data_IF_107766975248
#
_entry.id   IF_107766975248
#
_cell.length_a   1.000
_cell.length_b   1.000
_cell.length_c   1.000
_cell.angle_alpha   90.00
_cell.angle_beta   90.00
_cell.angle_gamma   90.00
#
_symmetry.space_group_name_H-M   'P 1'
#
loop_
_entity.id
_entity.type
_entity.pdbx_description
1 polymer ?
#
# COMPACT_ATOMS: atom_id res chain seq x y z
N UNK A 1 -28.03 -11.48 7.82
CA UNK A 1 -26.77 -11.87 7.85
C UNK A 1 -25.41 -11.27 7.30
N UNK A 2 -24.90 -11.24 8.33
CA UNK A 2 -23.50 -9.88 7.89
C UNK A 2 -22.31 -10.92 6.81
N UNK A 3 -22.24 -11.18 5.77
CA UNK A 3 -21.77 -11.73 4.89
C UNK A 3 -19.86 -11.20 5.11
N UNK A 4 -18.78 -11.92 6.10
CA UNK A 4 -17.97 -11.11 6.65
C UNK A 4 -17.30 -11.57 5.27
N UNK A 5 -17.15 -11.68 4.03
CA UNK A 5 -16.16 -11.78 2.86
C UNK A 5 -15.07 -10.27 2.29
N UNK A 6 -16.03 -9.89 2.90
CA UNK A 6 -15.05 -8.06 2.43
C UNK A 6 -14.59 -7.42 3.65
N UNK A 7 -14.45 -7.98 5.03
CA UNK A 7 -14.07 -7.29 6.02
C UNK A 7 -12.24 -6.89 5.50
N UNK A 8 -12.38 -5.67 5.54
CA UNK A 8 -10.93 -5.10 5.79
C UNK A 8 -9.60 -5.94 6.53
N UNK A 9 -8.38 -6.34 5.80
CA UNK A 9 -7.58 -6.87 6.28
C UNK A 9 -7.06 -5.80 7.59
N UNK A 10 -7.86 -5.56 8.72
CA UNK A 10 -7.13 -4.49 9.86
C UNK A 10 -5.97 -4.92 10.30
N UNK A 11 -5.04 -4.23 10.55
CA UNK A 11 -3.58 -4.13 11.13
C UNK A 11 -2.67 -4.71 9.84
N UNK A 12 -3.07 -4.71 8.33
CA UNK A 12 -1.57 -5.41 7.90
C UNK A 12 -0.11 -5.14 8.28
N UNK A 13 0.92 -5.56 8.47
CA UNK A 13 2.19 -4.51 8.55
C UNK A 13 2.23 -4.18 7.72
N UNK A 14 2.82 -2.78 8.41
CA UNK A 14 3.28 -2.00 7.61
C UNK A 14 4.97 -1.86 7.18
N UNK A 15 5.30 -1.94 6.27
CA UNK A 15 7.01 -2.06 5.81
C UNK A 15 7.35 -0.51 5.08
N UNK A 16 8.22 -0.34 5.28
CA UNK A 16 9.27 1.10 4.41
C UNK A 16 9.31 0.65 3.06
N UNK A 17 8.54 1.48 2.62
CA UNK A 17 8.27 1.31 0.92
C UNK A 17 9.20 2.74 0.23
N UNK A 18 9.33 2.63 -0.84
CA UNK A 18 10.14 3.23 -1.70
C UNK A 18 8.99 3.88 -2.55
N UNK A 19 8.65 5.37 -2.49
CA UNK A 19 7.79 5.92 -3.43
C UNK A 19 8.55 6.71 -4.18
N UNK A 20 7.88 7.27 -4.98
CA UNK A 20 7.37 8.70 -5.89
C UNK A 20 6.55 9.84 -5.45
N UNK A 21 6.68 10.75 -4.70
CA UNK A 21 6.37 11.76 -4.26
C UNK A 21 6.23 12.92 -4.68
N UNK A 22 4.85 13.60 -5.58
CA UNK A 22 4.62 14.51 -6.34
C UNK A 22 5.72 15.91 -5.35
N UNK A 23 5.82 16.56 -6.36
CA UNK A 23 6.54 17.95 -5.93
C UNK A 23 5.82 19.26 -6.19
N UNK A 24 4.53 19.16 -6.47
CA UNK A 24 3.59 20.07 -6.59
C UNK A 24 3.42 20.53 -5.30
N UNK A 25 2.85 21.92 -4.86
CA UNK A 25 2.15 22.02 -3.69
C UNK A 25 0.71 22.13 -3.78
N UNK A 26 0.44 21.33 -2.80
CA UNK A 26 -1.41 21.27 -2.90
C UNK A 26 -1.62 19.87 -3.76
N UNK A 27 -0.56 18.91 -4.18
CA UNK A 27 -0.85 17.56 -4.74
C UNK A 27 -0.20 16.58 -3.99
N UNK A 28 -1.47 15.59 -3.19
CA UNK A 28 -0.76 14.60 -2.11
C UNK A 28 -0.41 13.87 -3.03
N UNK A 29 -0.14 13.67 -4.43
CA UNK A 29 -0.34 12.07 -5.44
C UNK A 29 0.92 11.65 -4.53
N UNK A 30 1.08 10.47 -4.68
CA UNK A 30 2.55 9.34 -4.38
C UNK A 30 2.36 8.27 -5.04
N UNK A 31 2.77 7.41 -6.13
CA UNK A 31 2.76 6.17 -6.25
C UNK A 31 3.84 5.39 -5.73
N UNK A 32 4.00 4.09 -5.53
CA UNK A 32 5.17 3.07 -4.94
C UNK A 32 6.00 2.69 -6.04
N UNK A 33 7.54 2.91 -5.71
CA UNK A 33 7.93 2.62 -7.18
C UNK A 33 8.33 1.49 -7.82
N UNK A 34 7.96 0.29 -7.05
CA UNK A 34 7.81 -0.80 -7.93
C UNK A 34 6.14 -1.24 -8.79
N UNK A 35 5.65 0.02 -8.94
CA UNK A 35 4.67 0.18 -9.67
C UNK A 35 4.99 1.20 -11.06
N UNK A 36 5.86 1.81 -10.79
CA UNK A 36 6.41 2.61 -11.88
C UNK A 36 7.18 2.16 -12.85
N UNK A 37 7.23 2.62 -14.25
CA UNK A 37 7.57 1.69 -15.46
C UNK A 37 8.64 2.73 -15.50
N UNK A 38 8.83 3.83 -15.00
CA UNK A 38 9.60 4.92 -15.86
C UNK A 38 10.72 4.38 -14.52
N UNK A 39 12.19 5.44 -14.89
CA UNK A 39 13.15 5.85 -13.74
C UNK A 39 12.51 7.10 -12.75
N UNK A 40 11.56 7.91 -13.49
CA UNK A 40 11.22 9.12 -13.01
C UNK A 40 9.68 9.25 -13.25
N UNK A 41 8.71 8.97 -12.78
CA UNK A 41 7.25 8.84 -13.50
C UNK A 41 6.79 10.71 -12.98
N UNK A 42 5.76 10.18 -13.59
CA UNK A 42 5.24 11.89 -13.60
C UNK A 42 3.91 11.77 -12.84
N UNK A 43 3.10 12.40 -11.77
CA UNK A 43 2.15 12.50 -11.46
C UNK A 43 0.99 12.16 -12.07
N UNK A 44 0.11 11.50 -11.67
CA UNK A 44 -0.96 11.20 -12.10
C UNK A 44 -2.04 12.30 -12.50
N UNK A 45 -1.93 13.12 -11.18
CA UNK A 45 -3.21 13.68 -10.95
C UNK A 45 -3.01 15.02 -11.73
N UNK A 46 -1.45 15.86 -11.73
CA UNK A 46 -1.57 16.86 -11.95
C UNK A 46 -0.27 17.54 -13.18
N UNK A 47 0.11 15.95 -13.11
CA UNK A 47 1.73 16.01 -14.39
C UNK A 47 2.35 16.43 -14.29
N UNK A 48 2.92 16.88 -12.94
CA UNK A 48 4.24 17.17 -12.62
C UNK A 48 5.38 16.10 -11.86
N UNK A 49 6.33 16.68 -12.25
CA UNK A 49 7.45 15.99 -11.83
C UNK A 49 7.58 15.11 -10.35
N UNK A 50 7.98 14.10 -10.25
CA UNK A 50 7.87 13.08 -8.95
C UNK A 50 9.28 13.21 -8.40
N UNK A 51 9.40 13.09 -7.50
CA UNK A 51 11.00 12.64 -6.12
C UNK A 51 11.28 11.39 -5.73
N UNK A 52 11.76 10.91 -5.58
CA UNK A 52 12.06 9.26 -4.73
C UNK A 52 11.76 9.75 -2.92
N UNK A 53 11.31 9.06 -2.47
CA UNK A 53 10.96 9.17 -0.86
C UNK A 53 10.74 8.05 -0.30
N UNK A 54 10.74 7.78 1.08
CA UNK A 54 10.16 6.62 1.39
C UNK A 54 8.49 6.99 1.99
N UNK A 55 7.55 6.02 2.68
CA UNK A 55 6.94 6.07 3.33
C UNK A 55 6.77 4.59 4.27
N UNK A 56 6.26 4.64 5.12
CA UNK A 56 5.18 3.26 5.35
C UNK A 56 4.10 3.32 5.53
N UNK A 57 3.75 1.89 5.05
CA UNK A 57 2.60 1.63 4.32
C UNK A 57 2.57 0.30 4.74
N UNK A 58 1.16 0.03 4.41
CA UNK A 58 0.76 -1.70 4.68
C UNK A 58 1.44 -2.28 3.72
N UNK A 59 1.52 -3.64 3.65
CA UNK A 59 1.99 -4.82 2.53
C UNK A 59 0.90 -4.78 1.18
N UNK A 60 1.32 -4.80 0.55
CA UNK A 60 0.76 -5.28 -0.54
C UNK A 60 0.46 -6.80 -0.80
N UNK A 61 -0.78 -7.37 -0.57
CA UNK A 61 -1.51 -8.62 -0.52
C UNK A 61 -1.85 -9.05 -1.91
N UNK A 62 -1.16 -9.45 -2.46
CA UNK A 62 -1.71 -9.67 -4.21
C UNK A 62 -2.55 -11.18 -4.43
N UNK A 63 -2.23 -11.96 -3.56
CA UNK A 63 -3.41 -12.94 -3.56
C UNK A 63 -4.14 -13.58 -2.61
N UNK A 64 -4.57 -14.48 -2.80
CA UNK A 64 -5.52 -14.76 -2.12
C UNK A 64 -5.33 -15.73 -1.03
N UNK A 65 -4.30 -16.42 -1.22
CA UNK A 65 -3.45 -17.33 -0.40
C UNK A 65 -2.51 -16.50 0.53
N UNK A 66 -2.13 -15.29 0.30
CA UNK A 66 -1.79 -14.56 1.68
C UNK A 66 -2.56 -14.01 2.16
N UNK A 67 -3.70 -13.64 1.38
CA UNK A 67 -4.69 -12.90 2.49
C UNK A 67 -5.40 -14.06 3.65
N UNK A 68 -5.64 -14.99 2.87
CA UNK A 68 -6.17 -16.73 4.02
C UNK A 68 -4.85 -16.47 5.26
N UNK A 69 -3.94 -16.32 4.79
CA UNK A 69 -2.25 -16.55 5.73
C UNK A 69 -2.74 -15.20 6.66
N UNK A 70 -2.81 -13.97 6.03
CA UNK A 70 -3.15 -12.72 6.87
C UNK A 70 -4.21 -12.99 8.13
N UNK A 71 -5.10 -13.36 7.59
CA UNK A 71 -6.47 -13.89 8.56
C UNK A 71 -6.23 -14.84 9.25
N UNK A 72 -5.62 -16.04 9.42
CA UNK A 72 -5.12 -17.24 10.07
C UNK A 72 -4.62 -16.65 10.92
N UNK A 73 -3.09 -15.62 10.89
CA UNK A 73 -2.08 -15.04 11.78
C UNK A 73 -2.89 -14.21 12.88
N UNK A 74 -3.64 -13.43 12.18
CA UNK A 74 -4.69 -12.54 13.18
C UNK A 74 -5.17 -13.37 14.35
N UNK A 75 -6.13 -14.33 14.02
CA UNK A 75 -6.74 -14.81 14.58
C UNK A 75 -6.03 -15.59 15.53
N UNK A 76 -4.98 -16.20 15.55
CA UNK A 76 -3.56 -16.73 16.73
C UNK A 76 -3.88 -15.81 17.32
N UNK A 77 -3.08 -14.06 17.08
CA UNK A 77 -2.58 -13.60 18.19
C UNK A 77 -3.91 -12.53 18.81
N UNK A 78 -4.86 -13.15 18.45
CA UNK A 78 -6.60 -12.96 19.11
C UNK A 78 -6.70 -13.55 20.08
N UNK A 79 -5.81 -14.50 20.24
CA UNK A 79 -6.27 -15.98 21.34
C UNK A 79 -4.82 -16.56 22.06
N UNK A 80 -4.22 -15.54 21.92
CA UNK A 80 -2.87 -15.48 23.27
C UNK A 80 -3.10 -14.40 24.22
#
# INVERSE_FOLDING_TARGET
>A
MSYSWNKPLENLPEEMTAIWSCTKEGCNGWIRDNFSFKDVPVCSQCASSMVSSNKILPILVSSDQQIKLYRKNQRKDTKS
#
